data_IF_017228292899
#
_entry.id   IF_017228292899
#
_cell.length_a   1.000
_cell.length_b   1.000
_cell.length_c   1.000
_cell.angle_alpha   90.00
_cell.angle_beta   90.00
_cell.angle_gamma   90.00
#
_symmetry.space_group_name_H-M   'P 1'
#
loop_
_entity.id
_entity.type
_entity.pdbx_description
1 polymer ?
2 polymer ?
3 non-polymer ?
4 non-polymer ?
5 water ?
#
# COMPACT_ATOMS: atom_id res chain seq x y z
N UNK A 2 -8.62 19.51 -12.46
CA UNK A 2 -9.58 18.48 -13.01
C UNK A 2 -9.46 17.18 -12.21
N UNK A 3 -10.56 16.65 -11.71
CA UNK A 3 -10.53 15.44 -10.91
C UNK A 3 -11.72 14.55 -11.20
N UNK A 4 -11.66 13.30 -10.75
CA UNK A 4 -12.82 12.44 -10.65
C UNK A 4 -13.05 12.17 -9.18
N UNK A 5 -14.12 12.76 -8.65
CA UNK A 5 -14.51 12.59 -7.25
C UNK A 5 -15.27 11.28 -7.06
N UNK A 6 -14.87 10.50 -6.05
CA UNK A 6 -15.47 9.19 -5.83
C UNK A 6 -16.11 9.09 -4.45
N UNK A 7 -17.16 8.27 -4.38
CA UNK A 7 -17.91 8.07 -3.17
C UNK A 7 -17.08 7.36 -2.07
N UNK A 8 -17.62 7.37 -0.88
CA UNK A 8 -16.86 7.00 0.31
C UNK A 8 -16.78 5.51 0.54
N UNK A 9 -15.85 5.14 1.41
CA UNK A 9 -15.60 3.76 1.78
C UNK A 9 -16.87 2.99 2.12
N UNK A 10 -16.90 1.71 1.79
CA UNK A 10 -18.07 0.90 2.04
C UNK A 10 -17.65 -0.34 2.81
N UNK A 11 -18.42 -0.65 3.85
CA UNK A 11 -18.33 -1.96 4.51
C UNK A 11 -19.66 -2.69 4.32
N UNK A 12 -19.65 -3.85 3.67
CA UNK A 12 -20.90 -4.52 3.31
C UNK A 12 -20.81 -6.03 3.53
N UNK A 13 -21.95 -6.63 3.83
CA UNK A 13 -22.03 -8.08 4.12
C UNK A 13 -21.86 -8.94 2.88
N UNK A 14 -21.24 -10.11 3.01
CA UNK A 14 -21.24 -11.09 1.89
C UNK A 14 -22.64 -11.39 1.42
N UNK A 15 -22.84 -11.46 0.11
CA UNK A 15 -24.16 -11.61 -0.47
C UNK A 15 -24.95 -10.34 -0.79
N UNK A 16 -24.58 -9.23 -0.16
CA UNK A 16 -25.27 -7.97 -0.45
C UNK A 16 -24.74 -7.35 -1.76
N UNK A 17 -25.26 -6.18 -2.07
CA UNK A 17 -24.88 -5.43 -3.26
C UNK A 17 -24.39 -4.08 -2.80
N UNK A 18 -23.60 -3.39 -3.64
CA UNK A 18 -23.22 -2.02 -3.35
C UNK A 18 -23.14 -1.20 -4.66
N UNK A 19 -23.42 0.09 -4.59
CA UNK A 19 -23.36 0.93 -5.75
C UNK A 19 -22.44 2.12 -5.51
N UNK A 20 -21.36 2.24 -6.27
CA UNK A 20 -20.35 3.26 -6.03
C UNK A 20 -20.60 4.36 -7.03
N UNK A 21 -20.16 5.57 -6.77
CA UNK A 21 -20.42 6.65 -7.68
C UNK A 21 -19.18 7.47 -7.94
N UNK A 22 -19.17 8.13 -9.08
CA UNK A 22 -18.03 8.91 -9.56
C UNK A 22 -18.51 10.13 -10.33
N UNK A 23 -18.04 11.32 -9.95
CA UNK A 23 -18.49 12.59 -10.51
C UNK A 23 -17.29 13.52 -10.86
N UNK A 24 -17.09 13.84 -12.14
CA UNK A 24 -15.99 14.71 -12.48
C UNK A 24 -16.13 16.09 -11.87
N UNK A 25 -15.00 16.72 -11.63
CA UNK A 25 -14.95 18.15 -11.39
C UNK A 25 -14.14 18.72 -12.55
N UNK A 26 -14.81 19.52 -13.38
CA UNK A 26 -14.14 20.15 -14.52
C UNK A 26 -14.52 19.66 -15.89
N UNK A 27 -15.36 18.64 -15.98
CA UNK A 27 -15.83 18.15 -17.30
C UNK A 27 -17.08 17.31 -17.15
N UNK A 28 -17.70 17.03 -18.29
CA UNK A 28 -18.97 16.29 -18.35
C UNK A 28 -18.72 14.88 -18.84
N UNK A 29 -19.32 13.91 -18.14
CA UNK A 29 -19.17 12.53 -18.55
C UNK A 29 -19.77 12.28 -19.94
N UNK A 30 -20.72 13.12 -20.34
CA UNK A 30 -21.34 12.97 -21.66
C UNK A 30 -20.35 13.11 -22.83
N UNK A 31 -19.27 13.85 -22.61
CA UNK A 31 -18.29 14.16 -23.64
C UNK A 31 -17.20 13.11 -23.71
N UNK A 32 -17.28 12.04 -22.91
CA UNK A 32 -16.15 11.11 -22.83
C UNK A 32 -16.63 9.69 -22.48
N UNK A 33 -15.70 8.86 -22.00
CA UNK A 33 -15.98 7.51 -21.54
C UNK A 33 -15.49 7.38 -20.09
N UNK A 34 -16.22 6.65 -19.27
CA UNK A 34 -15.81 6.47 -17.89
C UNK A 34 -15.57 4.98 -17.68
N UNK A 35 -14.37 4.68 -17.16
CA UNK A 35 -13.89 3.33 -16.95
C UNK A 35 -13.87 3.00 -15.45
N UNK A 36 -14.05 1.71 -15.09
CA UNK A 36 -13.77 1.28 -13.74
C UNK A 36 -12.71 0.18 -13.70
N UNK A 37 -11.84 0.27 -12.68
CA UNK A 37 -10.63 -0.55 -12.56
C UNK A 37 -10.51 -1.00 -11.13
N UNK A 38 -10.39 -2.31 -10.95
CA UNK A 38 -10.37 -2.97 -9.64
C UNK A 38 -8.94 -3.27 -9.21
N UNK A 39 -8.64 -3.22 -7.92
CA UNK A 39 -7.36 -3.72 -7.44
C UNK A 39 -7.53 -4.36 -6.08
N UNK A 40 -7.43 -5.69 -6.05
CA UNK A 40 -7.47 -6.40 -4.77
C UNK A 40 -6.18 -6.16 -3.98
N UNK A 41 -6.24 -6.27 -2.62
CA UNK A 41 -5.04 -5.97 -1.80
C UNK A 41 -3.80 -6.76 -2.25
N UNK A 42 -2.77 -6.03 -2.59
CA UNK A 42 -1.50 -6.59 -3.07
C UNK A 42 -1.54 -7.26 -4.43
N UNK A 43 -2.57 -7.01 -5.24
CA UNK A 43 -2.67 -7.66 -6.56
C UNK A 43 -2.60 -6.56 -7.63
N UNK A 44 -2.80 -6.94 -8.88
CA UNK A 44 -2.60 -6.06 -10.01
C UNK A 44 -3.88 -5.31 -10.36
N UNK A 45 -3.77 -4.40 -11.31
CA UNK A 45 -4.94 -3.68 -11.82
C UNK A 45 -5.73 -4.56 -12.75
N UNK A 46 -7.05 -4.48 -12.65
CA UNK A 46 -7.94 -5.24 -13.53
C UNK A 46 -9.02 -4.32 -14.10
N UNK A 47 -9.06 -4.19 -15.43
CA UNK A 47 -10.10 -3.37 -16.09
C UNK A 47 -11.45 -4.08 -15.99
N UNK A 48 -12.41 -3.45 -15.31
CA UNK A 48 -13.75 -3.99 -15.20
C UNK A 48 -14.59 -3.73 -16.45
N UNK A 49 -14.64 -2.46 -16.85
CA UNK A 49 -15.51 -2.04 -17.95
C UNK A 49 -15.55 -0.54 -18.12
N UNK A 50 -16.32 -0.10 -19.11
CA UNK A 50 -16.46 1.31 -19.38
C UNK A 50 -17.84 1.56 -19.90
N UNK A 51 -18.25 2.81 -19.80
CA UNK A 51 -19.51 3.27 -20.37
C UNK A 51 -19.29 4.56 -21.19
N UNK A 52 -19.98 4.65 -22.30
CA UNK A 52 -20.20 5.89 -23.02
C UNK A 52 -21.52 6.54 -22.59
N UNK A 53 -21.50 7.60 -21.71
CA UNK A 53 -22.80 8.12 -21.24
C UNK A 53 -23.64 8.82 -22.33
N UNK A 54 -23.06 9.08 -23.50
CA UNK A 54 -23.83 9.76 -24.54
C UNK A 54 -24.83 8.83 -25.23
N UNK A 55 -24.56 7.52 -25.30
CA UNK A 55 -25.52 6.59 -25.94
C UNK A 55 -25.93 5.40 -25.05
N UNK A 56 -25.31 5.28 -23.88
CA UNK A 56 -25.66 4.22 -22.94
C UNK A 56 -24.93 2.90 -23.16
N UNK A 57 -23.95 2.86 -24.06
CA UNK A 57 -23.28 1.61 -24.33
C UNK A 57 -22.19 1.32 -23.29
N UNK A 58 -22.20 0.12 -22.69
CA UNK A 58 -21.09 -0.25 -21.84
C UNK A 58 -20.50 -1.60 -22.26
N UNK A 59 -19.20 -1.80 -21.97
CA UNK A 59 -18.43 -2.98 -22.39
C UNK A 59 -17.64 -3.47 -21.17
N UNK A 60 -17.45 -4.79 -21.03
CA UNK A 60 -16.91 -5.39 -19.79
C UNK A 60 -15.88 -6.45 -20.15
N UNK A 61 -14.95 -6.65 -19.24
CA UNK A 61 -14.23 -7.91 -19.18
C UNK A 61 -15.24 -9.01 -18.79
N UNK A 62 -15.22 -10.15 -19.49
CA UNK A 62 -16.15 -11.26 -19.22
C UNK A 62 -16.09 -11.75 -17.76
N UNK A 63 -14.94 -11.61 -17.13
CA UNK A 63 -14.79 -12.02 -15.75
C UNK A 63 -15.76 -11.24 -14.86
N UNK A 64 -16.09 -10.01 -15.23
CA UNK A 64 -16.90 -9.16 -14.36
C UNK A 64 -18.35 -8.95 -14.86
N UNK A 65 -18.64 -9.35 -16.07
CA UNK A 65 -19.93 -8.94 -16.64
C UNK A 65 -21.16 -9.42 -15.92
N UNK A 66 -21.08 -10.55 -15.25
CA UNK A 66 -22.27 -11.07 -14.58
C UNK A 66 -22.66 -10.22 -13.37
N UNK A 67 -21.69 -9.90 -12.50
CA UNK A 67 -21.96 -9.24 -11.23
C UNK A 67 -21.75 -7.70 -11.22
N UNK A 68 -21.12 -7.17 -12.26
CA UNK A 68 -20.83 -5.73 -12.32
C UNK A 68 -21.64 -5.04 -13.43
N UNK A 69 -22.23 -3.90 -13.08
CA UNK A 69 -23.01 -3.10 -14.00
C UNK A 69 -22.68 -1.63 -13.86
N UNK A 70 -22.23 -1.04 -14.97
CA UNK A 70 -21.90 0.35 -14.99
C UNK A 70 -23.04 1.13 -15.61
N UNK A 71 -23.46 2.19 -14.94
CA UNK A 71 -24.50 3.07 -15.44
C UNK A 71 -24.05 4.54 -15.33
N UNK A 72 -24.84 5.43 -15.93
CA UNK A 72 -24.54 6.84 -15.91
C UNK A 72 -25.82 7.68 -15.92
N UNK A 73 -25.74 8.86 -15.33
CA UNK A 73 -26.84 9.80 -15.33
C UNK A 73 -26.26 11.17 -15.72
N UNK A 74 -26.42 11.56 -16.97
CA UNK A 74 -25.82 12.83 -17.41
C UNK A 74 -26.47 14.07 -16.81
N UNK A 75 -27.67 13.96 -16.24
CA UNK A 75 -28.27 15.15 -15.62
C UNK A 75 -27.62 15.47 -14.27
N UNK A 76 -26.99 14.50 -13.61
CA UNK A 76 -26.21 14.75 -12.38
C UNK A 76 -24.70 14.58 -12.61
N UNK A 77 -24.33 14.44 -13.87
CA UNK A 77 -22.94 14.24 -14.26
C UNK A 77 -22.21 13.12 -13.45
N UNK A 78 -22.90 12.00 -13.23
CA UNK A 78 -22.44 10.97 -12.30
C UNK A 78 -22.50 9.59 -12.96
N UNK A 79 -21.41 8.84 -12.84
CA UNK A 79 -21.32 7.50 -13.31
C UNK A 79 -21.32 6.57 -12.10
N UNK A 80 -21.81 5.34 -12.28
CA UNK A 80 -22.02 4.40 -11.18
C UNK A 80 -21.51 3.01 -11.48
N UNK A 81 -21.05 2.32 -10.44
CA UNK A 81 -20.67 0.91 -10.57
C UNK A 81 -21.42 0.11 -9.53
N UNK A 82 -22.27 -0.78 -10.00
CA UNK A 82 -23.08 -1.63 -9.13
C UNK A 82 -22.48 -3.02 -9.12
N UNK A 83 -22.17 -3.52 -7.93
CA UNK A 83 -21.60 -4.87 -7.73
C UNK A 83 -22.60 -5.72 -6.91
N UNK A 84 -23.00 -6.86 -7.44
CA UNK A 84 -23.95 -7.71 -6.73
C UNK A 84 -23.27 -8.98 -6.22
N UNK A 85 -23.97 -9.67 -5.31
CA UNK A 85 -23.53 -10.96 -4.74
C UNK A 85 -22.11 -10.95 -4.28
N UNK A 86 -21.82 -9.99 -3.43
CA UNK A 86 -20.46 -9.74 -3.03
C UNK A 86 -19.90 -10.95 -2.30
N UNK A 87 -18.63 -11.23 -2.57
CA UNK A 87 -17.83 -12.16 -1.78
C UNK A 87 -16.54 -11.49 -1.36
N UNK A 88 -15.70 -12.22 -0.63
CA UNK A 88 -14.46 -11.67 -0.15
C UNK A 88 -13.51 -11.33 -1.33
N UNK A 89 -13.62 -12.02 -2.44
CA UNK A 89 -12.84 -11.68 -3.62
C UNK A 89 -13.17 -10.26 -4.21
N UNK A 90 -14.26 -9.66 -3.76
CA UNK A 90 -14.66 -8.32 -4.19
C UNK A 90 -14.13 -7.21 -3.29
N UNK A 91 -13.54 -7.58 -2.14
CA UNK A 91 -12.83 -6.62 -1.28
C UNK A 91 -11.61 -6.07 -2.10
N UNK A 92 -11.57 -4.76 -2.29
CA UNK A 92 -10.66 -4.14 -3.26
C UNK A 92 -10.83 -2.66 -3.25
N UNK A 93 -9.91 -1.97 -3.93
CA UNK A 93 -10.06 -0.59 -4.29
C UNK A 93 -10.64 -0.52 -5.71
N UNK A 94 -11.64 0.31 -5.91
CA UNK A 94 -12.24 0.49 -7.21
C UNK A 94 -11.99 1.91 -7.64
N UNK A 95 -11.24 2.06 -8.75
CA UNK A 95 -10.88 3.33 -9.34
C UNK A 95 -11.81 3.72 -10.45
N UNK A 96 -12.30 4.97 -10.44
CA UNK A 96 -13.02 5.53 -11.57
C UNK A 96 -11.95 6.26 -12.40
N UNK A 97 -11.95 6.08 -13.73
CA UNK A 97 -10.93 6.70 -14.60
C UNK A 97 -11.46 7.11 -15.98
N UNK A 98 -10.90 8.17 -16.54
CA UNK A 98 -11.08 8.50 -17.95
C UNK A 98 -9.78 8.09 -18.65
N UNK A 99 -9.85 7.01 -19.42
CA UNK A 99 -8.67 6.47 -20.09
C UNK A 99 -8.82 6.67 -21.60
N UNK A 100 -8.03 7.57 -22.18
CA UNK A 100 -8.11 7.86 -23.59
C UNK A 100 -6.76 7.59 -24.22
N UNK A 101 -6.67 7.71 -25.55
CA UNK A 101 -5.44 7.31 -26.19
C UNK A 101 -4.22 8.09 -25.79
N UNK A 102 -4.35 9.39 -25.47
CA UNK A 102 -3.19 10.19 -25.08
C UNK A 102 -3.20 10.82 -23.69
N UNK A 103 -4.31 10.72 -22.99
CA UNK A 103 -4.42 11.36 -21.66
C UNK A 103 -5.38 10.57 -20.76
N UNK A 104 -5.08 10.55 -19.46
CA UNK A 104 -5.92 9.92 -18.47
C UNK A 104 -6.26 10.92 -17.35
N UNK A 105 -7.40 10.69 -16.70
CA UNK A 105 -7.68 11.24 -15.42
C UNK A 105 -8.05 10.06 -14.51
N UNK A 106 -7.46 10.02 -13.32
CA UNK A 106 -7.73 8.96 -12.35
C UNK A 106 -8.35 9.48 -11.06
N UNK A 107 -9.44 8.86 -10.62
CA UNK A 107 -9.92 9.06 -9.24
C UNK A 107 -8.97 8.47 -8.22
N UNK A 108 -9.16 8.88 -6.98
CA UNK A 108 -8.39 8.38 -5.83
C UNK A 108 -8.80 6.96 -5.41
N UNK A 109 -9.93 6.47 -5.86
CA UNK A 109 -10.32 5.11 -5.49
C UNK A 109 -11.32 5.04 -4.34
N UNK A 110 -12.22 4.04 -4.39
CA UNK A 110 -13.17 3.78 -3.31
C UNK A 110 -12.90 2.38 -2.76
N UNK A 111 -12.68 2.25 -1.45
CA UNK A 111 -12.40 0.94 -0.88
C UNK A 111 -13.71 0.22 -0.53
N UNK A 112 -13.80 -1.03 -0.92
CA UNK A 112 -14.92 -1.87 -0.51
C UNK A 112 -14.41 -3.08 0.29
N UNK A 113 -14.91 -3.22 1.53
CA UNK A 113 -14.61 -4.35 2.40
C UNK A 113 -15.85 -5.19 2.50
N UNK A 114 -15.74 -6.44 2.08
CA UNK A 114 -16.85 -7.39 2.18
C UNK A 114 -16.64 -8.27 3.46
N UNK A 115 -17.39 -7.98 4.51
CA UNK A 115 -17.21 -8.65 5.78
C UNK A 115 -18.44 -8.47 6.66
N UNK A 116 -18.71 -9.48 7.49
CA UNK A 116 -19.73 -9.40 8.53
C UNK A 116 -19.23 -8.76 9.80
N UNK A 117 -17.93 -8.66 9.99
CA UNK A 117 -17.40 -8.08 11.22
C UNK A 117 -17.83 -6.62 11.48
N UNK A 118 -17.80 -6.24 12.74
CA UNK A 118 -18.36 -4.99 13.26
C UNK A 118 -17.28 -3.88 13.33
N UNK A 119 -17.66 -2.66 12.95
CA UNK A 119 -16.81 -1.48 13.08
C UNK A 119 -16.38 -1.21 14.49
N UNK A 120 -15.08 -1.05 14.72
CA UNK A 120 -14.60 -0.83 16.09
C UNK A 120 -13.37 0.07 16.06
N UNK A 121 -13.36 1.09 16.93
CA UNK A 121 -12.25 2.03 17.00
C UNK A 121 -10.96 1.41 17.56
N UNK A 122 -9.79 1.92 17.16
CA UNK A 122 -8.55 1.39 17.71
C UNK A 122 -8.30 1.84 19.16
N UNK A 123 -7.59 1.02 19.92
CA UNK A 123 -6.83 1.49 21.05
C UNK A 123 -5.48 1.92 20.56
N UNK A 124 -4.98 3.02 21.10
CA UNK A 124 -3.70 3.57 20.72
C UNK A 124 -2.82 3.65 21.94
N UNK A 125 -1.69 2.96 21.89
CA UNK A 125 -0.81 2.86 23.03
C UNK A 125 0.54 3.51 22.71
N UNK A 126 1.08 4.32 23.64
CA UNK A 126 2.39 4.93 23.44
C UNK A 126 3.51 3.94 23.63
N UNK A 127 4.56 4.06 22.84
CA UNK A 127 5.72 3.16 22.93
C UNK A 127 7.00 3.96 23.20
N UNK A 128 7.44 3.90 24.46
CA UNK A 128 8.57 4.68 24.93
C UNK A 128 9.68 3.66 25.31
N UNK A 129 10.95 4.04 25.14
CA UNK A 129 12.03 3.11 25.48
C UNK A 129 11.89 2.55 26.88
N UNK A 130 12.29 1.28 27.03
CA UNK A 130 12.55 0.69 28.35
C UNK A 130 13.55 1.48 29.18
N UNK A 131 14.61 2.00 28.54
CA UNK A 131 15.68 2.76 29.22
C UNK A 131 16.54 3.59 28.25
N UNK A 137 22.30 9.13 20.55
CA UNK A 137 22.36 10.20 19.55
C UNK A 137 20.96 10.54 18.97
N UNK A 138 20.31 9.49 18.49
CA UNK A 138 18.91 9.54 18.01
C UNK A 138 18.09 8.61 18.86
N UNK A 139 16.81 8.92 19.05
CA UNK A 139 15.95 8.05 19.81
C UNK A 139 14.73 7.66 18.99
N UNK A 140 14.32 6.41 19.08
CA UNK A 140 13.14 5.90 18.38
C UNK A 140 11.97 5.67 19.34
N UNK A 141 10.82 6.20 18.95
CA UNK A 141 9.59 6.12 19.71
C UNK A 141 8.55 5.49 18.79
N UNK A 142 7.42 5.12 19.35
CA UNK A 142 6.37 4.52 18.52
C UNK A 142 4.95 4.64 19.07
N UNK A 143 3.99 4.26 18.24
CA UNK A 143 2.71 3.90 18.79
C UNK A 143 2.07 2.67 18.13
N UNK A 144 1.35 1.93 18.98
CA UNK A 144 0.72 0.67 18.66
C UNK A 144 -0.76 0.94 18.52
N UNK A 145 -1.31 0.67 17.33
CA UNK A 145 -2.68 0.97 17.04
C UNK A 145 -3.40 -0.37 16.91
N UNK A 146 -4.16 -0.75 17.92
CA UNK A 146 -4.57 -2.15 18.08
C UNK A 146 -6.08 -2.35 18.05
N UNK A 147 -6.55 -3.39 17.35
CA UNK A 147 -7.96 -3.83 17.49
C UNK A 147 -9.03 -2.96 16.86
N UNK A 148 -8.78 -2.49 15.64
CA UNK A 148 -9.75 -1.69 14.90
C UNK A 148 -10.30 -2.45 13.69
N UNK A 149 -11.46 -2.03 13.21
CA UNK A 149 -12.06 -2.56 11.98
C UNK A 149 -13.06 -1.53 11.44
N UNK A 150 -13.16 -1.37 10.10
CA UNK A 150 -12.33 -1.87 9.01
C UNK A 150 -11.11 -0.93 8.82
N UNK A 151 -10.24 -1.25 7.88
CA UNK A 151 -9.28 -0.28 7.36
C UNK A 151 -10.00 0.89 6.74
N UNK A 152 -9.33 2.04 6.63
CA UNK A 152 -8.00 2.36 7.09
C UNK A 152 -7.99 3.18 8.36
N UNK A 153 -6.78 3.36 8.89
CA UNK A 153 -6.45 4.46 9.77
C UNK A 153 -5.37 5.25 9.10
N UNK A 154 -5.22 6.51 9.53
CA UNK A 154 -4.10 7.34 9.11
C UNK A 154 -3.37 7.83 10.39
N UNK A 155 -2.06 7.86 10.32
CA UNK A 155 -1.23 8.20 11.46
C UNK A 155 -0.35 9.39 11.08
N UNK A 156 -0.28 10.39 11.96
CA UNK A 156 0.73 11.45 11.79
C UNK A 156 1.42 11.64 13.11
N UNK A 157 2.50 12.41 13.10
CA UNK A 157 3.20 12.76 14.31
C UNK A 157 3.33 14.27 14.46
N UNK A 158 3.05 14.72 15.67
CA UNK A 158 2.95 16.15 15.99
C UNK A 158 2.13 16.87 14.92
N UNK A 159 1.01 16.24 14.57
CA UNK A 159 0.00 16.81 13.66
C UNK A 159 0.60 17.16 12.32
N UNK A 160 1.52 16.34 11.85
CA UNK A 160 2.11 16.59 10.54
C UNK A 160 3.44 17.30 10.57
N UNK A 161 3.80 17.94 11.67
CA UNK A 161 5.10 18.63 11.78
C UNK A 161 6.31 17.72 11.82
N UNK A 162 6.19 16.51 12.35
CA UNK A 162 7.26 15.52 12.24
C UNK A 162 6.87 14.53 11.16
N UNK A 163 7.56 14.59 10.01
CA UNK A 163 7.29 13.64 8.91
C UNK A 163 8.53 12.87 8.45
N UNK A 164 9.69 13.49 8.61
CA UNK A 164 10.95 12.80 8.48
C UNK A 164 11.13 11.79 9.57
N UNK A 165 11.74 10.67 9.24
CA UNK A 165 12.10 9.68 10.25
C UNK A 165 10.91 8.82 10.69
N UNK A 166 9.81 8.87 9.94
CA UNK A 166 8.57 8.17 10.31
C UNK A 166 8.41 6.91 9.46
N UNK A 167 8.00 5.79 10.06
CA UNK A 167 7.62 4.57 9.32
C UNK A 167 6.31 4.13 9.89
N UNK A 168 5.28 4.13 9.07
CA UNK A 168 3.99 3.51 9.44
C UNK A 168 3.78 2.19 8.72
N UNK A 169 3.68 1.12 9.49
CA UNK A 169 3.71 -0.24 8.94
C UNK A 169 2.32 -0.67 8.52
N UNK A 170 2.20 -1.40 7.39
CA UNK A 170 0.91 -2.06 7.02
C UNK A 170 0.29 -2.80 8.18
N UNK A 171 -1.01 -2.64 8.30
CA UNK A 171 -1.77 -3.33 9.33
C UNK A 171 -1.79 -4.84 9.10
N UNK A 172 -1.93 -5.60 10.18
CA UNK A 172 -2.15 -7.04 10.09
C UNK A 172 -3.50 -7.43 10.70
N UNK A 173 -4.16 -8.37 10.04
CA UNK A 173 -5.50 -8.78 10.34
C UNK A 173 -5.49 -10.07 11.15
N UNK A 174 -6.21 -10.06 12.27
CA UNK A 174 -6.26 -11.17 13.21
C UNK A 174 -7.62 -11.20 13.93
N UNK A 175 -8.39 -12.28 13.75
CA UNK A 175 -9.63 -12.41 14.52
C UNK A 175 -10.52 -11.22 14.25
N UNK A 176 -10.61 -10.84 12.99
CA UNK A 176 -11.46 -9.75 12.58
C UNK A 176 -11.03 -8.41 13.16
N UNK A 177 -9.80 -8.30 13.65
CA UNK A 177 -9.33 -6.98 14.02
C UNK A 177 -7.96 -6.71 13.45
N UNK A 178 -7.70 -5.45 13.09
CA UNK A 178 -6.44 -5.03 12.55
C UNK A 178 -5.53 -4.47 13.63
N UNK A 179 -4.21 -4.65 13.46
CA UNK A 179 -3.24 -3.95 14.28
C UNK A 179 -2.12 -3.40 13.47
N UNK A 180 -1.74 -2.15 13.74
CA UNK A 180 -0.52 -1.60 13.11
C UNK A 180 0.33 -0.83 14.12
N UNK A 181 1.57 -0.58 13.73
CA UNK A 181 2.40 0.26 14.55
C UNK A 181 3.04 1.33 13.66
N UNK A 182 3.54 2.40 14.29
CA UNK A 182 4.24 3.47 13.59
C UNK A 182 5.40 3.87 14.46
N UNK A 183 6.57 4.06 13.84
CA UNK A 183 7.73 4.56 14.56
C UNK A 183 8.09 5.93 14.09
N UNK A 184 8.76 6.66 14.99
CA UNK A 184 9.40 7.93 14.62
C UNK A 184 10.76 8.04 15.32
N UNK A 185 11.72 8.62 14.62
CA UNK A 185 13.07 8.73 15.18
C UNK A 185 13.46 10.20 15.25
N UNK A 186 13.85 10.68 16.44
CA UNK A 186 14.19 12.09 16.63
C UNK A 186 15.53 12.25 17.34
N UNK A 187 16.11 13.46 17.32
CA UNK A 187 17.37 13.56 18.05
C UNK A 187 17.16 13.37 19.56
N UNK A 188 18.08 12.69 20.20
CA UNK A 188 17.96 12.36 21.60
C UNK A 188 17.78 13.57 22.52
N UNK A 189 18.17 14.77 22.08
CA UNK A 189 18.03 15.97 22.88
C UNK A 189 16.65 16.61 22.72
N UNK A 190 15.92 16.21 21.69
CA UNK A 190 14.56 16.65 21.43
C UNK A 190 13.54 16.08 22.44
N UNK A 191 13.75 14.87 22.90
CA UNK A 191 12.75 14.17 23.67
C UNK A 191 13.46 13.59 24.86
N UNK A 192 12.87 13.71 26.05
CA UNK A 192 11.52 14.20 26.25
C UNK A 192 11.37 15.68 26.56
N UNK A 193 12.39 16.48 26.34
CA UNK A 193 12.27 17.94 26.56
C UNK A 193 11.12 18.54 25.78
N UNK A 194 11.01 18.14 24.52
CA UNK A 194 9.90 18.56 23.68
C UNK A 194 8.92 17.38 23.46
N UNK A 195 7.65 17.72 23.26
CA UNK A 195 6.60 16.72 23.27
C UNK A 195 6.54 16.02 21.91
N UNK A 196 6.37 14.71 21.96
CA UNK A 196 6.12 13.94 20.76
C UNK A 196 4.81 13.18 20.95
N UNK A 197 3.93 13.33 19.95
CA UNK A 197 2.55 12.84 19.99
C UNK A 197 2.20 12.14 18.67
N UNK A 198 1.62 10.94 18.73
CA UNK A 198 1.08 10.38 17.52
C UNK A 198 -0.40 10.64 17.49
N UNK A 199 -0.88 10.94 16.28
CA UNK A 199 -2.27 11.27 15.99
C UNK A 199 -2.85 10.19 15.05
N UNK A 200 -3.92 9.54 15.49
CA UNK A 200 -4.46 8.43 14.78
C UNK A 200 -5.93 8.67 14.49
N UNK A 201 -6.26 8.74 13.21
CA UNK A 201 -7.63 8.92 12.76
C UNK A 201 -8.20 7.60 12.23
N UNK A 202 -9.45 7.28 12.59
CA UNK A 202 -10.17 6.10 12.09
C UNK A 202 -11.50 6.55 11.53
N UNK A 203 -11.57 6.77 10.22
CA UNK A 203 -12.78 7.45 9.70
C UNK A 203 -14.04 6.61 9.89
N UNK A 204 -13.92 5.30 9.89
CA UNK A 204 -15.11 4.47 10.06
C UNK A 204 -15.86 4.72 11.40
N UNK A 205 -15.13 4.98 12.47
CA UNK A 205 -15.73 5.19 13.78
C UNK A 205 -15.83 6.68 14.13
N UNK A 206 -15.44 7.56 13.21
CA UNK A 206 -15.42 9.00 13.46
C UNK A 206 -14.64 9.36 14.70
N UNK A 207 -13.47 8.74 14.85
CA UNK A 207 -12.58 9.01 15.96
C UNK A 207 -11.20 9.49 15.52
N UNK A 208 -10.59 10.23 16.42
CA UNK A 208 -9.15 10.51 16.32
C UNK A 208 -8.59 10.39 17.74
N UNK A 209 -7.33 10.01 17.87
CA UNK A 209 -6.70 9.88 19.18
C UNK A 209 -5.32 10.53 19.09
N UNK A 210 -5.00 11.41 20.02
CA UNK A 210 -3.66 12.01 20.11
C UNK A 210 -2.97 11.48 21.36
N UNK A 211 -1.99 10.62 21.16
CA UNK A 211 -1.28 9.99 22.27
C UNK A 211 0.15 10.52 22.43
N UNK A 212 0.37 11.16 23.56
CA UNK A 212 1.69 11.73 23.88
C UNK A 212 2.59 10.61 24.36
N UNK A 213 3.82 10.60 23.88
CA UNK A 213 4.82 9.60 24.32
C UNK A 213 5.54 10.16 25.54
N UNK A 214 5.47 9.42 26.65
CA UNK A 214 5.86 9.88 27.98
C UNK A 214 6.92 8.87 28.47
N UNK A 215 8.06 9.36 28.99
CA UNK A 215 9.01 8.37 29.52
C UNK A 215 8.33 7.45 30.53
N UNK A 216 8.62 6.17 30.45
CA UNK A 216 8.20 5.26 31.50
C UNK A 216 9.22 5.24 32.63
N UNK B 1 -9.88 -12.21 -24.39
CA UNK B 1 -9.07 -11.05 -23.98
C UNK B 1 -7.75 -11.06 -24.74
N UNK B 2 -7.25 -9.86 -25.04
CA UNK B 2 -5.84 -9.69 -25.36
C UNK B 2 -5.12 -9.78 -24.03
N UNK B 3 -4.22 -10.75 -23.91
CA UNK B 3 -3.49 -10.94 -22.68
C UNK B 3 -2.11 -10.31 -22.84
N UNK B 4 -1.74 -9.53 -21.85
CA UNK B 4 -0.46 -8.82 -21.80
C UNK B 4 0.40 -9.42 -20.68
N UNK B 5 1.52 -10.01 -21.05
CA UNK B 5 2.39 -10.71 -20.11
C UNK B 5 3.68 -9.90 -19.94
N UNK B 6 3.95 -9.49 -18.72
CA UNK B 6 5.17 -8.70 -18.50
C UNK B 6 6.34 -9.57 -18.07
N UNK B 7 7.56 -9.20 -18.49
CA UNK B 7 8.77 -9.75 -17.88
C UNK B 7 9.86 -8.73 -17.69
N UNK B 8 10.68 -8.97 -16.66
CA UNK B 8 10.46 -9.96 -15.61
C UNK B 8 9.33 -9.54 -14.67
N UNK B 9 8.87 -10.44 -13.78
CA UNK B 9 7.86 -10.00 -12.83
C UNK B 9 8.43 -9.09 -11.71
N UNK B 10 9.75 -9.15 -11.50
CA UNK B 10 10.42 -8.27 -10.54
C UNK B 10 11.85 -8.16 -10.96
N UNK B 11 12.47 -7.03 -10.64
CA UNK B 11 13.92 -6.88 -10.81
C UNK B 11 14.48 -5.80 -9.90
N UNK B 12 15.78 -5.89 -9.64
CA UNK B 12 16.48 -4.91 -8.85
C UNK B 12 17.62 -4.36 -9.68
N UNK B 13 17.72 -3.04 -9.75
CA UNK B 13 18.65 -2.40 -10.62
C UNK B 13 19.28 -1.23 -9.88
N UNK B 14 20.58 -1.03 -10.08
CA UNK B 14 21.33 0.01 -9.36
C UNK B 14 20.96 1.39 -9.82
N UNK B 15 21.06 2.37 -8.93
CA UNK B 15 20.92 3.77 -9.29
C UNK B 15 21.93 4.13 -10.35
N UNK B 16 21.52 4.99 -11.26
CA UNK B 16 22.35 5.38 -12.39
C UNK B 16 22.32 4.42 -13.56
N UNK B 17 21.73 3.22 -13.41
CA UNK B 17 21.81 2.21 -14.45
C UNK B 17 20.49 2.11 -15.21
N UNK B 18 20.43 1.19 -16.17
CA UNK B 18 19.32 1.07 -17.07
C UNK B 18 18.42 -0.06 -16.62
N UNK B 19 17.13 0.22 -16.52
CA UNK B 19 16.14 -0.84 -16.22
C UNK B 19 15.26 -1.00 -17.44
N UNK B 20 15.06 -2.22 -17.90
CA UNK B 20 14.14 -2.45 -19.01
C UNK B 20 13.12 -3.55 -18.70
N UNK B 21 11.87 -3.26 -19.05
CA UNK B 21 10.75 -4.05 -18.70
C UNK B 21 10.03 -4.30 -19.99
N UNK B 22 9.58 -5.55 -20.16
CA UNK B 22 9.00 -6.03 -21.40
C UNK B 22 7.52 -6.33 -21.22
N UNK B 23 6.75 -6.16 -22.31
CA UNK B 23 5.31 -6.44 -22.33
C UNK B 23 5.05 -7.18 -23.62
N UNK B 24 4.49 -8.38 -23.53
CA UNK B 24 4.17 -9.17 -24.70
C UNK B 24 2.66 -9.42 -24.76
N UNK B 25 2.06 -9.07 -25.90
CA UNK B 25 0.63 -9.23 -26.14
C UNK B 25 0.30 -10.52 -26.92
N UNK B 26 -0.84 -11.11 -26.59
CA UNK B 26 -1.30 -12.35 -27.22
C UNK B 26 -1.76 -12.16 -28.68
N UNK B 27 -2.00 -10.90 -29.07
CA UNK B 27 -2.30 -10.48 -30.43
C UNK B 27 -2.03 -8.97 -30.58
N UNK B 28 -1.96 -8.49 -31.82
CA UNK B 28 -1.48 -7.12 -32.10
C UNK B 28 -2.40 -6.09 -31.46
N UNK B 29 -1.79 -5.04 -30.90
CA UNK B 29 -2.55 -3.89 -30.43
C UNK B 29 -2.40 -2.69 -31.36
N UNK B 30 -1.94 -2.94 -32.60
CA UNK B 30 -1.72 -1.86 -33.56
C UNK B 30 -2.93 -1.68 -34.47
N UNK B 31 -3.14 -0.46 -34.91
CA UNK B 31 -4.03 -0.22 -36.04
C UNK B 31 -3.52 0.97 -36.87
N UNK B 32 -3.32 0.79 -38.19
CA UNK B 32 -2.90 1.90 -39.07
C UNK B 32 -1.59 2.50 -38.59
N UNK B 33 -0.69 1.65 -38.13
CA UNK B 33 0.63 2.11 -37.73
C UNK B 33 0.74 2.64 -36.31
N UNK B 34 -0.36 2.76 -35.60
CA UNK B 34 -0.35 3.22 -34.20
C UNK B 34 -0.48 2.00 -33.29
N UNK B 35 0.29 1.99 -32.20
CA UNK B 35 0.20 0.95 -31.17
C UNK B 35 -0.55 1.57 -30.01
N UNK B 36 -1.72 1.02 -29.72
CA UNK B 36 -2.60 1.55 -28.68
C UNK B 36 -2.21 0.95 -27.31
N UNK B 37 -1.06 1.40 -26.81
CA UNK B 37 -0.41 0.84 -25.63
C UNK B 37 0.01 1.96 -24.67
N UNK B 38 -0.45 1.84 -23.42
CA UNK B 38 -0.03 2.73 -22.33
C UNK B 38 0.98 2.01 -21.42
N UNK B 39 1.80 2.77 -20.72
CA UNK B 39 2.59 2.32 -19.56
C UNK B 39 2.22 3.18 -18.38
N UNK B 40 2.08 2.56 -17.20
CA UNK B 40 1.61 3.19 -15.97
C UNK B 40 2.64 2.88 -14.88
N UNK B 41 2.82 3.81 -13.97
CA UNK B 41 3.62 3.64 -12.79
C UNK B 41 2.69 3.66 -11.62
N UNK B 42 2.87 2.78 -10.65
CA UNK B 42 2.04 2.83 -9.45
C UNK B 42 2.90 2.81 -8.20
N UNK B 43 2.96 3.93 -7.52
CA UNK B 43 3.72 3.96 -6.27
C UNK B 43 2.83 3.54 -5.13
N UNK B 44 3.54 3.06 -4.11
CA UNK B 44 2.96 2.68 -2.86
C UNK B 44 1.84 3.61 -2.41
N UNK B 45 0.67 3.02 -2.17
CA UNK B 45 -0.48 3.76 -1.73
C UNK B 45 -1.15 4.76 -2.67
N UNK B 46 -0.76 4.81 -3.95
CA UNK B 46 -1.32 5.80 -4.88
C UNK B 46 -2.05 5.12 -6.04
N UNK B 47 -2.89 5.88 -6.74
CA UNK B 47 -3.42 5.41 -8.01
C UNK B 47 -2.34 5.35 -9.06
N UNK B 48 -2.60 4.65 -10.15
CA UNK B 48 -1.59 4.58 -11.19
C UNK B 48 -1.54 5.90 -11.96
N UNK B 49 -0.40 6.16 -12.58
CA UNK B 49 -0.13 7.39 -13.28
C UNK B 49 0.38 7.00 -14.68
N UNK B 50 -0.21 7.62 -15.70
CA UNK B 50 0.22 7.39 -17.09
C UNK B 50 1.57 7.97 -17.40
N UNK B 51 2.48 7.13 -17.88
CA UNK B 51 3.83 7.57 -18.27
C UNK B 51 3.99 7.76 -19.77
N UNK B 52 3.51 6.78 -20.54
CA UNK B 52 3.80 6.68 -21.99
C UNK B 52 2.50 6.31 -22.63
N UNK B 53 2.20 6.94 -23.76
CA UNK B 53 1.05 6.61 -24.57
C UNK B 53 1.48 6.39 -26.02
N UNK B 54 0.60 5.74 -26.77
CA UNK B 54 0.89 5.29 -28.10
C UNK B 54 2.26 4.61 -28.18
N UNK B 55 2.53 3.73 -27.21
CA UNK B 55 3.80 2.99 -27.07
C UNK B 55 5.12 3.72 -26.86
N UNK B 56 5.27 4.91 -27.44
CA UNK B 56 6.56 5.59 -27.44
C UNK B 56 6.49 7.08 -27.08
N UNK B 57 5.32 7.62 -26.82
CA UNK B 57 5.18 9.04 -26.52
C UNK B 57 5.12 9.32 -25.03
N UNK B 58 5.92 10.29 -24.62
CA UNK B 58 6.10 10.67 -23.23
C UNK B 58 5.00 11.59 -22.80
N UNK B 59 4.32 11.25 -21.71
CA UNK B 59 3.24 12.08 -21.21
C UNK B 59 3.81 13.38 -20.63
N UNK B 60 3.09 14.45 -20.80
CA UNK B 60 3.52 15.75 -20.35
C UNK B 60 3.89 15.73 -18.86
N UNK B 61 5.06 16.23 -18.49
CA UNK B 61 5.42 16.28 -17.09
C UNK B 61 6.07 15.00 -16.57
N UNK B 62 6.26 14.01 -17.44
CA UNK B 62 7.05 12.85 -17.09
C UNK B 62 8.52 13.03 -17.50
N UNK B 63 9.45 12.67 -16.62
CA UNK B 63 10.82 12.91 -17.03
C UNK B 63 11.31 12.08 -18.22
N UNK B 64 12.28 12.62 -18.95
CA UNK B 64 12.71 12.03 -20.21
C UNK B 64 13.64 10.82 -20.02
N UNK B 65 13.94 10.43 -18.78
CA UNK B 65 14.64 9.16 -18.59
C UNK B 65 13.72 7.94 -18.83
N UNK B 66 12.41 8.18 -18.95
CA UNK B 66 11.45 7.11 -19.32
C UNK B 66 11.27 7.09 -20.81
N UNK B 67 11.42 5.94 -21.47
CA UNK B 67 11.03 5.88 -22.86
C UNK B 67 10.35 4.57 -23.16
N UNK B 68 9.58 4.52 -24.24
CA UNK B 68 9.05 3.22 -24.68
C UNK B 68 9.37 2.93 -26.14
N UNK B 69 9.35 1.65 -26.50
CA UNK B 69 9.53 1.29 -27.87
C UNK B 69 8.76 -0.02 -28.14
N UNK B 70 8.68 -0.36 -29.42
CA UNK B 70 8.14 -1.63 -29.86
C UNK B 70 6.95 -1.44 -30.75
N UNK B 71 6.42 -2.55 -31.26
CA UNK B 71 5.21 -2.53 -32.06
C UNK B 71 4.52 -3.89 -32.09
N UNK B 72 3.30 -3.88 -32.57
CA UNK B 72 2.43 -5.06 -32.64
C UNK B 72 2.20 -5.83 -31.35
N UNK B 73 3.09 -6.75 -30.98
CA UNK B 73 2.87 -7.50 -29.75
C UNK B 73 4.05 -7.45 -28.77
N UNK B 74 5.06 -6.65 -29.06
CA UNK B 74 6.28 -6.68 -28.27
C UNK B 74 6.78 -5.28 -27.92
N UNK B 75 6.73 -4.93 -26.66
CA UNK B 75 6.94 -3.56 -26.23
C UNK B 75 7.91 -3.53 -25.07
N UNK B 76 8.62 -2.42 -24.96
CA UNK B 76 9.55 -2.22 -23.88
C UNK B 76 9.43 -0.84 -23.26
N UNK B 77 9.54 -0.80 -21.93
CA UNK B 77 9.74 0.44 -21.18
C UNK B 77 11.18 0.48 -20.65
N UNK B 78 11.90 1.57 -20.90
CA UNK B 78 13.22 1.74 -20.32
C UNK B 78 13.34 3.00 -19.48
N UNK B 79 14.00 2.83 -18.36
CA UNK B 79 14.25 3.92 -17.46
C UNK B 79 15.75 4.06 -17.32
N UNK B 80 16.28 5.19 -17.74
CA UNK B 80 17.75 5.32 -17.81
C UNK B 80 18.14 6.77 -17.85
N UNK B 81 18.86 7.27 -16.83
CA UNK B 81 19.39 6.60 -15.65
C UNK B 81 18.34 6.46 -14.54
N UNK B 82 18.27 5.28 -13.93
CA UNK B 82 17.33 5.00 -12.84
C UNK B 82 17.56 5.85 -11.61
N UNK B 83 16.48 6.42 -11.08
CA UNK B 83 16.51 7.23 -9.86
C UNK B 83 15.77 6.52 -8.70
N UNK B 84 16.04 6.94 -7.47
CA UNK B 84 15.44 6.29 -6.28
C UNK B 84 13.91 6.39 -6.24
N UNK B 85 13.40 7.50 -6.75
CA UNK B 85 11.98 7.75 -6.78
C UNK B 85 11.23 6.88 -7.81
N UNK B 86 11.97 6.07 -8.56
CA UNK B 86 11.39 5.18 -9.54
C UNK B 86 11.01 3.81 -8.94
N UNK B 87 11.27 3.60 -7.65
CA UNK B 87 10.72 2.43 -6.93
C UNK B 87 9.20 2.39 -7.04
N UNK B 88 8.68 1.34 -7.68
CA UNK B 88 7.26 1.25 -8.04
C UNK B 88 6.96 -0.05 -8.77
N UNK B 89 5.67 -0.31 -8.95
CA UNK B 89 5.16 -1.34 -9.88
C UNK B 89 4.70 -0.67 -11.21
N UNK B 90 5.11 -1.26 -12.32
CA UNK B 90 4.80 -0.75 -13.66
C UNK B 90 3.91 -1.74 -14.40
N UNK B 91 2.91 -1.20 -15.11
CA UNK B 91 1.95 -1.96 -15.87
C UNK B 91 1.85 -1.44 -17.31
N UNK B 92 1.86 -2.34 -18.26
CA UNK B 92 1.40 -2.02 -19.59
C UNK B 92 -0.11 -2.23 -19.61
N UNK B 93 -0.76 -1.64 -20.61
CA UNK B 93 -2.21 -1.68 -20.76
C UNK B 93 -2.50 -1.40 -22.26
N UNK B 94 -3.47 -2.09 -22.85
CA UNK B 94 -3.85 -1.83 -24.24
C UNK B 94 -5.27 -1.30 -24.40
N UNK B 95 -5.44 -0.39 -25.35
CA UNK B 95 -6.75 0.14 -25.72
C UNK B 95 -7.08 -0.09 -27.17
N UNK B 96 -6.50 -1.10 -27.78
CA UNK B 96 -6.90 -1.45 -29.16
C UNK B 96 -8.27 -2.10 -29.24
N UNK B 97 -8.58 -2.99 -28.33
CA UNK B 97 -9.81 -3.79 -28.39
C UNK B 97 -10.29 -4.15 -26.98
N UNK B 98 -11.58 -3.90 -26.72
CA UNK B 98 -12.15 -4.19 -25.42
C UNK B 98 -12.25 -5.69 -25.23
N UNK B 99 -12.02 -6.16 -24.01
CA UNK B 99 -11.72 -5.35 -22.82
C UNK B 99 -10.30 -4.78 -22.81
N UNK B 100 -10.15 -3.55 -22.31
CA UNK B 100 -8.84 -2.84 -22.32
C UNK B 100 -7.86 -3.26 -21.21
N UNK B 101 -7.26 -4.42 -21.39
CA UNK B 101 -6.61 -5.17 -20.30
C UNK B 101 -5.26 -4.57 -19.87
N UNK B 102 -4.94 -4.78 -18.59
CA UNK B 102 -3.66 -4.44 -18.03
C UNK B 102 -2.78 -5.66 -18.02
N UNK B 103 -1.48 -5.44 -18.14
CA UNK B 103 -0.49 -6.47 -17.94
C UNK B 103 -0.37 -6.91 -16.49
N UNK B 104 0.38 -8.00 -16.32
CA UNK B 104 0.51 -8.68 -15.05
C UNK B 104 1.34 -7.87 -14.03
N UNK B 105 2.11 -6.86 -14.45
CA UNK B 105 2.82 -6.00 -13.54
C UNK B 105 4.27 -6.38 -13.33
N UNK B 106 5.13 -5.40 -13.14
CA UNK B 106 6.56 -5.65 -12.87
C UNK B 106 6.97 -4.78 -11.70
N UNK B 107 7.47 -5.40 -10.62
CA UNK B 107 7.90 -4.63 -9.42
C UNK B 107 9.38 -4.29 -9.55
N UNK B 108 9.68 -3.00 -9.57
CA UNK B 108 11.06 -2.55 -9.72
C UNK B 108 11.65 -2.13 -8.38
N UNK B 109 12.72 -2.81 -8.00
CA UNK B 109 13.48 -2.49 -6.79
C UNK B 109 14.75 -1.73 -7.16
N UNK B 110 15.04 -0.67 -6.42
CA UNK B 110 16.29 0.05 -6.55
C UNK B 110 17.36 -0.68 -5.72
N UNK B 111 18.45 -1.10 -6.38
CA UNK B 111 19.60 -1.71 -5.69
C UNK B 111 20.50 -0.61 -5.10
N UNK B 112 20.82 -0.71 -3.80
CA UNK B 112 21.72 0.23 -3.12
C UNK B 112 22.70 -0.59 -2.29
N UNK B 113 23.62 0.07 -1.61
CA UNK B 113 24.55 -0.61 -0.73
C UNK B 113 23.82 -1.24 0.44
N UNK B 114 24.28 -2.43 0.85
CA UNK B 114 23.80 -3.09 2.04
C UNK B 114 23.82 -2.15 3.25
N UNK B 115 22.83 -2.33 4.11
CA UNK B 115 22.69 -1.50 5.31
C UNK B 115 22.02 -2.30 6.40
N UNK B 116 22.67 -2.36 7.56
CA UNK B 116 22.18 -3.08 8.70
C UNK B 116 21.02 -2.32 9.37
N UNK B 117 20.10 -3.05 9.99
CA UNK B 117 18.92 -2.36 10.56
C UNK B 117 19.25 -1.68 11.88
N UNK B 118 18.52 -0.63 12.18
CA UNK B 118 18.49 -0.06 13.55
C UNK B 118 17.36 -0.70 14.32
N UNK B 119 17.71 -1.43 15.38
CA UNK B 119 16.73 -2.25 16.07
C UNK B 119 16.35 -1.58 17.38
N UNK B 120 15.06 -1.54 17.70
CA UNK B 120 14.61 -0.97 18.99
C UNK B 120 13.52 -1.84 19.54
N UNK B 121 13.52 -2.03 20.87
CA UNK B 121 12.53 -2.89 21.49
C UNK B 121 11.73 -2.12 22.55
N UNK B 122 10.42 -2.40 22.63
CA UNK B 122 9.48 -1.64 23.47
C UNK B 122 8.64 -2.56 24.35
N UNK B 123 8.71 -2.37 25.67
CA UNK B 123 7.83 -3.19 26.53
C UNK B 123 6.37 -2.79 26.35
N UNK B 124 5.41 -3.64 26.78
CA UNK B 124 4.02 -3.19 26.81
C UNK B 124 3.88 -1.85 27.50
N UNK B 125 2.97 -1.01 27.04
CA UNK B 125 2.62 0.21 27.78
C UNK B 125 1.77 -0.11 29.02
N UNK B 126 1.81 0.76 30.02
CA UNK B 126 0.90 0.63 31.20
C UNK B 126 -0.54 0.76 30.81
N UNK B 127 -0.81 1.59 29.81
CA UNK B 127 -2.18 1.70 29.33
C UNK B 127 -2.63 0.32 28.85
N UNK B 128 -1.83 -0.37 28.04
CA UNK B 128 -2.31 -1.66 27.53
C UNK B 128 -2.41 -2.69 28.67
N UNK B 129 -1.47 -2.65 29.59
CA UNK B 129 -1.49 -3.56 30.75
C UNK B 129 -2.73 -3.27 31.60
N UNK B 130 -2.98 -1.99 31.89
CA UNK B 130 -4.18 -1.56 32.65
C UNK B 130 -5.43 -2.06 31.98
N UNK B 131 -5.43 -2.16 30.67
CA UNK B 131 -6.61 -2.68 30.00
C UNK B 131 -6.60 -4.19 29.79
N UNK B 132 -5.62 -4.93 30.31
CA UNK B 132 -5.67 -6.41 30.24
C UNK B 132 -4.82 -7.16 29.21
N UNK B 133 -4.07 -6.45 28.37
CA UNK B 133 -3.28 -7.10 27.29
C UNK B 133 -1.78 -6.80 27.39
N UNK B 134 -1.00 -7.46 26.56
CA UNK B 134 0.44 -7.20 26.53
C UNK B 134 1.04 -7.52 25.16
N UNK B 135 1.54 -6.48 24.51
CA UNK B 135 2.20 -6.60 23.23
C UNK B 135 3.62 -6.04 23.37
N UNK B 136 4.60 -6.80 22.92
CA UNK B 136 5.98 -6.34 22.90
C UNK B 136 6.34 -6.03 21.46
N UNK B 137 6.96 -4.88 21.21
CA UNK B 137 7.16 -4.42 19.80
C UNK B 137 8.63 -4.21 19.53
N UNK B 138 9.07 -4.64 18.36
CA UNK B 138 10.43 -4.48 17.93
C UNK B 138 10.46 -3.85 16.53
N UNK B 139 11.14 -2.71 16.38
CA UNK B 139 11.29 -2.07 15.07
C UNK B 139 12.64 -2.40 14.52
N UNK B 140 12.66 -2.79 13.23
CA UNK B 140 13.90 -3.00 12.48
C UNK B 140 13.93 -2.06 11.28
N UNK B 141 14.65 -0.96 11.44
CA UNK B 141 14.48 0.17 10.57
C UNK B 141 15.66 0.48 9.64
N UNK B 142 15.29 0.88 8.42
CA UNK B 142 16.21 1.37 7.42
C UNK B 142 17.32 0.41 7.05
N UNK B 143 16.95 -0.76 6.57
CA UNK B 143 17.94 -1.80 6.17
C UNK B 143 17.86 -2.16 4.69
N UNK B 144 18.92 -2.71 4.15
CA UNK B 144 18.93 -3.20 2.75
C UNK B 144 19.95 -4.33 2.67
N UNK B 145 19.61 -5.44 1.97
CA UNK B 145 18.37 -5.79 1.26
C UNK B 145 17.18 -6.10 2.16
N UNK B 146 16.02 -6.33 1.55
CA UNK B 146 14.76 -6.48 2.32
C UNK B 146 14.61 -7.75 3.17
N UNK B 147 15.44 -8.74 2.91
CA UNK B 147 15.23 -10.04 3.53
C UNK B 147 15.86 -9.98 4.89
N UNK B 148 15.09 -10.37 5.90
CA UNK B 148 15.58 -10.27 7.27
C UNK B 148 14.86 -11.32 8.14
N UNK B 149 15.50 -11.68 9.24
CA UNK B 149 14.98 -12.72 10.13
C UNK B 149 14.93 -12.18 11.53
N UNK B 150 13.78 -12.34 12.18
CA UNK B 150 13.59 -11.91 13.56
C UNK B 150 13.17 -13.11 14.45
N UNK B 151 13.84 -13.23 15.57
CA UNK B 151 13.52 -14.27 16.53
C UNK B 151 13.26 -13.64 17.88
N UNK B 152 12.21 -14.11 18.53
CA UNK B 152 11.86 -13.62 19.85
C UNK B 152 12.25 -14.67 20.86
N UNK B 153 12.81 -14.25 21.98
CA UNK B 153 13.00 -15.16 23.15
C UNK B 153 12.39 -14.59 24.43
N UNK B 154 11.72 -15.46 25.20
CA UNK B 154 11.25 -15.14 26.56
C UNK B 154 12.05 -16.02 27.57
N UNK B 155 12.72 -15.37 28.53
CA UNK B 155 13.67 -16.01 29.46
C UNK B 155 14.58 -17.03 28.76
N UNK B 156 15.18 -16.63 27.63
CA UNK B 156 16.09 -17.52 26.88
C UNK B 156 15.43 -18.52 25.96
N UNK B 157 14.11 -18.64 26.01
CA UNK B 157 13.44 -19.63 25.20
C UNK B 157 12.73 -18.99 23.98
N UNK B 158 12.86 -19.64 22.83
CA UNK B 158 12.35 -19.11 21.57
C UNK B 158 10.84 -19.25 21.52
N UNK B 159 10.18 -18.19 21.09
CA UNK B 159 8.74 -18.12 21.08
C UNK B 159 8.31 -17.77 19.65
N UNK B 160 7.53 -18.63 19.01
CA UNK B 160 7.09 -18.41 17.64
C UNK B 160 5.60 -18.06 17.54
N UNK B 161 4.80 -18.63 18.41
CA UNK B 161 3.36 -18.34 18.41
C UNK B 161 3.09 -16.92 18.93
N UNK B 162 2.14 -16.24 18.30
CA UNK B 162 1.71 -14.90 18.71
C UNK B 162 2.56 -13.75 18.17
N UNK B 163 3.46 -14.06 17.24
CA UNK B 163 4.30 -13.05 16.59
C UNK B 163 3.73 -12.65 15.24
N UNK B 164 3.56 -11.35 15.02
CA UNK B 164 3.14 -10.88 13.69
C UNK B 164 4.04 -9.77 13.20
N UNK B 165 4.33 -9.84 11.90
CA UNK B 165 5.39 -9.08 11.25
C UNK B 165 4.77 -8.31 10.13
N UNK B 166 5.29 -7.12 9.85
CA UNK B 166 4.82 -6.31 8.72
C UNK B 166 6.00 -5.53 8.15
N UNK B 167 6.11 -5.45 6.84
CA UNK B 167 7.22 -4.79 6.19
C UNK B 167 6.68 -3.54 5.44
N UNK B 168 7.47 -2.48 5.42
CA UNK B 168 7.15 -1.33 4.58
C UNK B 168 7.51 -1.62 3.12
N UNK B 169 7.00 -0.80 2.20
CA UNK B 169 7.49 -0.84 0.81
C UNK B 169 8.82 -0.08 0.78
N UNK B 170 9.58 -0.22 -0.30
CA UNK B 170 10.86 0.45 -0.39
C UNK B 170 10.75 1.96 -0.31
N UNK B 171 11.62 2.57 0.45
CA UNK B 171 11.60 4.00 0.64
C UNK B 171 11.99 4.70 -0.68
N UNK B 172 11.27 5.77 -1.00
CA UNK B 172 11.48 6.54 -2.22
C UNK B 172 12.72 7.41 -2.20
N UNK B 173 13.22 7.72 -1.01
CA UNK B 173 14.37 8.62 -0.85
C UNK B 173 15.67 7.86 -0.66
N UNK B 174 15.71 6.98 0.34
CA UNK B 174 16.95 6.27 0.68
C UNK B 174 16.99 4.79 0.25
N UNK B 175 15.93 4.29 -0.36
CA UNK B 175 15.93 2.95 -0.94
C UNK B 175 16.06 1.79 0.07
N UNK B 176 15.85 2.07 1.36
CA UNK B 176 15.80 1.06 2.39
C UNK B 176 14.40 0.53 2.64
N UNK B 177 14.36 -0.52 3.45
CA UNK B 177 13.13 -1.10 3.94
C UNK B 177 13.11 -1.06 5.47
N UNK B 178 11.93 -1.24 6.04
CA UNK B 178 11.79 -1.41 7.49
C UNK B 178 10.77 -2.46 7.79
N UNK B 179 10.84 -3.01 9.00
CA UNK B 179 9.94 -4.07 9.44
C UNK B 179 9.58 -3.86 10.89
N UNK B 180 8.38 -4.31 11.22
CA UNK B 180 7.93 -4.25 12.61
C UNK B 180 7.59 -5.69 13.01
N UNK B 181 7.96 -6.08 14.24
CA UNK B 181 7.60 -7.38 14.78
C UNK B 181 6.92 -7.20 16.11
N UNK B 182 5.72 -7.80 16.24
CA UNK B 182 4.97 -7.66 17.46
C UNK B 182 4.69 -9.02 18.07
N UNK B 183 5.14 -9.21 19.31
CA UNK B 183 4.85 -10.44 20.08
C UNK B 183 3.67 -10.16 21.00
N UNK B 184 2.52 -10.79 20.74
CA UNK B 184 1.36 -10.60 21.60
C UNK B 184 1.17 -11.79 22.56
N UNK B 185 0.82 -11.49 23.81
CA UNK B 185 0.84 -12.42 24.95
C UNK B 185 -0.34 -12.00 25.82
N UNK B 186 -0.90 -12.88 26.65
CA UNK B 186 -1.77 -12.40 27.73
C UNK B 186 -0.92 -11.60 28.72
N UNK B 187 -1.58 -10.70 29.44
CA UNK B 187 -0.92 -9.98 30.49
C UNK B 187 -0.38 -10.93 31.58
N UNK B 188 -1.20 -11.94 31.91
CA UNK B 188 -0.79 -13.02 32.84
C UNK B 188 0.56 -13.62 32.42
N UNK B 189 0.64 -14.07 31.18
CA UNK B 189 1.86 -14.66 30.75
C UNK B 189 3.04 -13.69 30.72
N UNK B 190 2.79 -12.46 30.27
CA UNK B 190 3.84 -11.42 30.27
C UNK B 190 4.44 -11.26 31.68
N UNK B 191 3.58 -11.17 32.68
CA UNK B 191 3.99 -10.90 34.06
C UNK B 191 4.59 -12.12 34.75
N UNK B 192 4.54 -13.25 34.06
CA UNK B 192 5.04 -14.57 34.48
C UNK B 192 6.54 -14.74 34.16
N UNK B 193 7.10 -13.88 33.31
CA UNK B 193 8.46 -14.05 32.84
C UNK B 193 9.17 -12.74 32.96
N UNK B 194 10.50 -12.77 32.83
CA UNK B 194 11.28 -11.55 33.00
C UNK B 194 12.03 -10.97 31.79
N UNK B 195 12.81 -11.75 31.06
CA UNK B 195 13.63 -11.12 30.03
C UNK B 195 12.97 -11.32 28.67
N UNK B 196 12.93 -10.26 27.89
CA UNK B 196 12.29 -10.34 26.59
C UNK B 196 13.31 -9.88 25.55
N UNK B 197 13.50 -10.70 24.53
CA UNK B 197 14.54 -10.45 23.55
C UNK B 197 14.03 -10.52 22.13
N UNK B 198 14.50 -9.55 21.34
CA UNK B 198 14.27 -9.46 19.91
C UNK B 198 15.63 -9.56 19.22
N UNK B 199 15.81 -10.60 18.39
CA UNK B 199 17.11 -10.80 17.71
C UNK B 199 16.92 -10.75 16.21
N UNK B 200 17.69 -9.89 15.58
CA UNK B 200 17.58 -9.71 14.16
C UNK B 200 18.81 -10.27 13.47
N UNK B 201 18.60 -11.06 12.43
CA UNK B 201 19.68 -11.55 11.60
C UNK B 201 19.51 -11.07 10.15
N UNK B 202 20.53 -10.38 9.65
CA UNK B 202 20.49 -9.77 8.35
C UNK B 202 21.83 -10.08 7.69
N UNK B 203 21.85 -10.19 6.36
CA UNK B 203 23.07 -10.64 5.68
C UNK B 203 24.26 -9.73 5.96
N UNK B 204 24.02 -8.52 6.49
CA UNK B 204 25.12 -7.63 6.78
C UNK B 204 26.00 -8.15 7.89
N UNK B 205 25.55 -9.12 8.66
CA UNK B 205 26.46 -9.76 9.59
C UNK B 205 26.02 -11.12 9.99
N UNK B 206 26.99 -11.97 10.26
CA UNK B 206 26.72 -13.31 10.75
C UNK B 206 26.30 -13.29 12.24
N UNK B 207 26.59 -12.21 12.94
CA UNK B 207 26.11 -12.07 14.35
C UNK B 207 24.74 -11.38 14.39
N UNK B 208 23.78 -11.96 15.14
CA UNK B 208 22.51 -11.25 15.25
C UNK B 208 22.65 -9.92 15.99
N UNK B 209 21.75 -8.97 15.69
CA UNK B 209 21.60 -7.77 16.53
C UNK B 209 20.54 -8.06 17.56
N UNK B 210 20.91 -7.90 18.83
CA UNK B 210 20.11 -8.41 19.93
C UNK B 210 19.67 -7.22 20.78
N UNK B 211 18.36 -7.04 20.94
CA UNK B 211 17.86 -6.04 21.88
C UNK B 211 16.97 -6.70 22.91
N UNK B 212 17.04 -6.20 24.13
CA UNK B 212 16.47 -6.89 25.27
C UNK B 212 15.96 -5.92 26.32
N UNK B 213 15.08 -6.38 27.18
CA UNK B 213 14.75 -5.69 28.42
C UNK B 213 14.31 -6.72 29.45
N UNK B 214 14.36 -6.32 30.72
CA UNK B 214 13.80 -7.11 31.82
C UNK B 214 12.57 -6.45 32.40
N UNK B 215 11.47 -7.21 32.50
CA UNK B 215 10.20 -6.63 32.98
C UNK B 215 10.34 -5.92 34.35
N UNK B 216 11.04 -6.54 35.28
CA UNK B 216 11.17 -5.94 36.61
C UNK B 216 12.19 -4.81 36.70
N UNK B 217 12.47 -4.09 35.60
CA UNK B 217 13.41 -2.98 35.65
C UNK B 217 12.88 -1.73 34.98
X LIG C 1 -1.15 1.48 6.66
X LIG C 1 -0.30 0.95 5.65
X LIG C 1 -2.56 0.96 6.43
X LIG C 1 -2.59 -0.49 6.62
X LIG C 1 -3.37 1.77 7.45
X LIG C 1 -4.76 1.89 7.17
X LIG D 1 -14.26 5.34 6.89
X LIG D 1 -15.61 5.77 6.62
X LIG D 1 -13.67 4.43 5.83
X LIG D 1 -12.60 5.12 5.13
X LIG D 1 -13.26 3.08 6.45
X LIG D 1 -13.56 1.92 5.64
X LIG E 1 -19.40 3.12 -28.12
X LIG E 1 -20.45 4.10 -27.85
X LIG E 1 -19.91 2.08 -29.04
X LIG E 1 -18.95 2.46 -26.87
X LIG E 1 -18.26 3.84 -28.72
X LIG F 1 -3.35 -2.60 -39.53
X LIG F 1 -4.29 -1.51 -39.67
X LIG F 1 -2.18 -2.46 -38.56
X LIG F 1 -1.80 -3.76 -38.17
X LIG F 1 -0.92 -1.83 -39.16
X LIG F 1 -0.35 -0.92 -38.18
#
# INVERSE_FOLDING_TARGET
EVQLQQSGAELVKPGASVKLSCTPSGFNIKDTYIHWVKQRPEQGLEWIGMINPANGNSNYDPKFQDKATITADTSSNTAYLQLSSLTSEDTAVYYCAEITTDFDVWGAGTTVTVSSAKTTPPSVYPLAPGSAAQTNSMVTLGCLVKGYFPEPVTVTWNSGSLSSGVHTFPAVLQSDLYTLSSSVTVPSSTWPSETVTCNVAHPASSTKVDKKIVPRDCGC
NIVLTQSPPSLAVSLGQRATISCRASESVDSYGNSFLHWYQQKSGQPPKLLIYLASNLESGVPARFSGSGSRTDFTLTIDPLEADDAATYYCQQNNEAPFTFGSGTKLEIKRADAAPTVSIFPPSSEQLTSGGASVVCFLNNFYPKDINVKWKIDGSERQNGVLNSWTDQDSKDSTYSMSSTLTLTKDEYERHNSYTCEATHKTSTSPIVKSFNRNEC
GOL C1 O1 C2 O2 C3 O3
GOL C1 O1 C2 O2 C3 O3
SO4 S O1 O2 O3 O4
GOL C1 O1 C2 O2 C3 O3
#
